data_IF_458171570928
#
_entry.id   IF_458171570928
#
_cell.length_a   1.000
_cell.length_b   1.000
_cell.length_c   1.000
_cell.angle_alpha   90.00
_cell.angle_beta   90.00
_cell.angle_gamma   90.00
#
_symmetry.space_group_name_H-M   'P 1'
#
loop_
_entity.id
_entity.type
_entity.pdbx_description
1 polymer ?
#
# COMPACT_ATOMS: atom_id res chain seq x y z
N UNK A 1 5.06 11.89 21.98
CA UNK A 1 3.87 11.32 21.06
C UNK A 1 2.87 11.96 21.64
N UNK A 2 1.61 12.80 20.69
CA UNK A 2 0.47 13.04 20.94
C UNK A 2 -0.09 12.50 19.77
N UNK A 3 -1.64 12.13 20.53
CA UNK A 3 -2.65 11.57 19.52
C UNK A 3 -3.56 12.66 19.69
N UNK A 4 -4.45 13.68 18.50
CA UNK A 4 -5.56 14.10 18.52
C UNK A 4 -6.43 13.67 17.19
N UNK A 5 -7.81 14.61 17.09
CA UNK A 5 -8.33 15.38 18.23
C UNK A 5 -8.35 14.61 19.67
N UNK A 6 -8.42 15.62 20.65
CA UNK A 6 -9.01 14.39 21.69
C UNK A 6 -10.11 13.83 22.00
N UNK A 7 -11.43 14.25 21.08
CA UNK A 7 -12.38 13.34 21.30
C UNK A 7 -13.31 13.79 19.75
N UNK A 8 -13.56 12.84 19.18
CA UNK A 8 -14.36 12.83 17.96
C UNK A 8 -15.89 12.47 18.28
N UNK A 9 -17.00 13.00 17.93
CA UNK A 9 -18.34 12.44 18.09
C UNK A 9 -18.88 12.30 16.01
N UNK A 10 -18.97 11.44 15.46
CA UNK A 10 -19.21 11.10 14.51
C UNK A 10 -20.74 10.14 14.16
N UNK A 11 -21.26 9.74 13.40
CA UNK A 11 -22.27 9.66 13.10
C UNK A 11 -21.91 7.99 12.15
N UNK A 12 -22.62 7.00 12.56
CA UNK A 12 -22.18 5.97 11.74
C UNK A 12 -22.27 6.16 10.06
N UNK A 13 -21.76 4.94 9.19
CA UNK A 13 -21.03 4.84 7.89
C UNK A 13 -20.38 5.42 7.90
N UNK A 14 -19.72 6.93 8.32
CA UNK A 14 -18.86 7.61 7.84
C UNK A 14 -17.28 7.33 8.53
N UNK A 15 -16.04 8.22 8.29
CA UNK A 15 -14.91 7.87 8.51
C UNK A 15 -14.53 8.94 9.96
N UNK A 16 -13.63 8.34 10.91
CA UNK A 16 -13.23 9.33 11.54
C UNK A 16 -11.46 9.31 11.44
N UNK A 17 -10.97 10.37 12.06
CA UNK A 17 -9.88 10.77 11.50
C UNK A 17 -9.07 11.19 12.91
N UNK A 18 -7.98 10.73 13.24
CA UNK A 18 -6.65 10.64 13.77
C UNK A 18 -5.53 11.21 13.53
N UNK A 19 -4.90 11.94 14.25
CA UNK A 19 -3.39 12.01 13.91
C UNK A 19 -2.16 11.59 15.15
N UNK A 20 -1.73 11.09 14.90
CA UNK A 20 -0.26 10.70 15.91
C UNK A 20 0.56 11.40 15.46
N UNK A 21 1.17 12.55 16.20
CA UNK A 21 2.62 13.63 15.90
C UNK A 21 3.45 12.79 16.79
N UNK A 22 4.71 12.66 16.03
CA UNK A 22 5.44 12.56 17.02
C UNK A 22 6.39 13.49 16.81
N UNK A 23 7.23 13.71 18.26
CA UNK A 23 8.64 15.12 18.11
C UNK A 23 9.72 13.76 18.67
N UNK A 24 9.99 13.96 17.41
CA UNK A 24 11.50 13.02 17.11
C UNK A 24 12.44 13.76 17.12
N UNK A 25 13.13 13.76 18.21
CA UNK A 25 14.16 15.04 18.59
C UNK A 25 15.58 14.23 17.14
N UNK A 26 16.16 14.60 16.05
CA UNK A 26 17.14 14.69 15.22
C UNK A 26 17.62 13.54 14.72
N UNK A 27 16.98 12.35 15.34
CA UNK A 27 17.43 10.88 14.82
C UNK A 27 16.86 10.42 13.24
N UNK A 28 17.48 11.03 12.31
CA UNK A 28 16.87 10.79 11.38
C UNK A 28 17.53 9.69 10.92
N UNK A 29 17.98 8.80 11.28
CA UNK A 29 18.72 7.39 10.98
C UNK A 29 17.34 6.40 11.66
N UNK A 30 16.74 6.57 12.75
CA UNK A 30 15.47 5.68 13.63
C UNK A 30 15.15 5.36 12.78
N UNK A 31 14.93 3.59 12.62
CA UNK A 31 13.55 2.90 12.55
C UNK A 31 13.07 3.37 13.67
N UNK A 32 11.55 3.44 13.11
CA UNK A 32 10.22 3.26 13.91
C UNK A 32 8.90 2.51 13.15
N UNK A 33 8.37 1.83 14.15
CA UNK A 33 6.88 1.56 13.98
C UNK A 33 6.09 2.43 14.85
N UNK A 34 5.02 2.35 14.15
CA UNK A 34 3.82 3.25 14.95
C UNK A 34 2.72 2.09 14.77
N UNK A 35 2.24 2.01 16.22
CA UNK A 35 1.10 0.91 16.67
C UNK A 35 -0.54 1.45 17.03
N UNK A 36 -1.22 1.68 16.89
CA UNK A 36 -2.78 2.04 16.84
C UNK A 36 -3.21 1.34 17.52
N UNK A 37 -3.65 1.40 18.86
CA UNK A 37 -4.78 0.53 19.94
C UNK A 37 -5.83 0.98 19.90
N UNK A 38 -6.84 0.31 20.57
CA UNK A 38 -7.73 0.42 21.11
C UNK A 38 -7.70 -0.39 22.31
N UNK A 39 -8.37 0.36 23.46
CA UNK A 39 -9.14 0.44 24.66
C UNK A 39 -10.19 -0.60 24.77
N UNK A 40 -10.05 -1.58 25.16
CA UNK A 40 -11.33 -2.72 25.24
C UNK A 40 -11.59 -2.87 26.72
N UNK A 41 -12.86 -3.57 27.05
CA UNK A 41 -13.23 -3.86 28.42
C UNK A 41 -12.08 -4.61 28.93
N UNK A 42 -12.46 -3.84 30.61
CA UNK A 42 -11.36 -4.06 31.39
C UNK A 42 -9.97 -3.78 31.70
N UNK A 43 -9.91 -2.59 30.87
CA UNK A 43 -8.36 -1.90 30.60
C UNK A 43 -7.43 -2.84 29.53
N UNK A 44 -7.65 -4.15 29.09
CA UNK A 44 -7.20 -4.59 28.27
C UNK A 44 -6.97 -3.45 26.49
N UNK A 45 -5.59 -3.55 26.16
CA UNK A 45 -5.58 -2.70 25.12
C UNK A 45 -5.84 -3.54 23.62
N UNK A 46 -5.94 -3.60 22.55
CA UNK A 46 -6.05 -3.87 21.06
C UNK A 46 -5.31 -3.35 20.42
N UNK A 47 -4.04 -3.99 19.75
CA UNK A 47 -3.51 -3.41 19.06
C UNK A 47 -4.44 -3.96 17.45
N UNK A 48 -4.93 -2.26 16.91
CA UNK A 48 -5.55 -2.62 15.66
C UNK A 48 -5.18 -1.81 14.24
N UNK A 49 -3.93 -1.68 14.14
CA UNK A 49 -3.08 -0.98 13.25
C UNK A 49 -2.09 -0.98 13.18
N UNK A 50 -0.96 -1.03 11.92
CA UNK A 50 0.58 -0.98 12.23
C UNK A 50 0.93 -0.22 11.33
N UNK A 51 1.85 0.55 11.29
CA UNK A 51 3.04 1.38 10.22
C UNK A 51 4.23 1.41 10.48
N UNK A 52 5.49 0.95 9.53
CA UNK A 52 6.80 1.44 9.97
C UNK A 52 7.14 3.06 9.56
N UNK A 53 8.09 3.37 9.58
CA UNK A 53 8.48 4.83 9.22
C UNK A 53 8.80 4.37 7.70
N UNK A 54 9.22 3.45 7.31
CA UNK A 54 9.48 3.31 5.81
C UNK A 54 8.63 3.10 4.93
N UNK A 55 7.10 2.54 5.47
CA UNK A 55 5.67 2.67 4.88
C UNK A 55 5.30 3.74 4.43
N UNK A 56 5.04 4.23 3.28
CA UNK A 56 4.09 5.52 3.07
C UNK A 56 2.82 5.37 3.19
N UNK A 57 1.92 4.10 3.54
CA UNK A 57 0.37 4.04 3.87
C UNK A 57 0.64 2.25 3.69
N UNK A 58 -0.42 2.04 5.11
CA UNK A 58 -0.55 0.87 5.32
C UNK A 58 -2.62 0.97 5.70
N UNK A 59 -2.97 0.02 4.95
CA UNK A 59 -4.79 -0.04 4.19
C UNK A 59 -5.02 -1.46 4.95
N UNK A 60 -6.10 -1.58 6.06
CA UNK A 60 -6.94 -2.91 5.97
C UNK A 60 -8.11 -2.34 5.39
N UNK A 61 -9.43 -3.46 5.64
CA UNK A 61 -10.55 -3.32 5.26
C UNK A 61 -11.51 -1.92 6.54
N UNK A 62 -10.87 -1.75 7.71
CA UNK A 62 -10.99 -0.93 8.21
C UNK A 62 -10.59 0.78 8.67
N UNK A 63 -9.34 0.18 8.47
CA UNK A 63 -8.39 1.04 9.22
C UNK A 63 -7.33 1.48 7.57
N UNK A 64 -6.68 3.26 7.69
CA UNK A 64 -5.90 3.55 7.03
C UNK A 64 -4.49 4.47 7.71
N UNK A 65 -3.75 4.00 7.84
CA UNK A 65 -3.12 4.87 8.29
C UNK A 65 -1.83 5.12 7.24
N UNK A 66 -1.78 6.18 7.29
CA UNK A 66 -0.49 7.40 6.12
C UNK A 66 0.17 7.87 6.83
N UNK A 67 1.17 8.09 6.57
CA UNK A 67 2.84 8.50 7.01
C UNK A 67 3.22 10.09 6.78
N UNK A 68 2.43 10.92 7.22
CA UNK A 68 3.00 12.78 6.82
C UNK A 68 3.43 12.86 7.79
N UNK A 69 4.63 12.54 8.22
CA UNK A 69 5.80 12.79 9.29
C UNK A 69 5.70 14.46 9.15
N UNK A 70 6.01 14.88 10.42
CA UNK A 70 5.94 14.38 11.61
C UNK A 70 4.98 13.96 12.36
N UNK A 71 3.54 13.52 11.32
CA UNK A 71 2.30 13.10 11.69
C UNK A 71 2.00 12.11 11.16
N UNK A 72 1.31 11.14 11.84
CA UNK A 72 0.59 9.82 11.14
C UNK A 72 -0.93 9.89 10.84
N UNK A 73 -1.63 10.14 9.96
CA UNK A 73 -2.72 9.96 9.58
C UNK A 73 -3.55 8.76 9.91
N UNK A 74 -4.45 8.58 10.86
CA UNK A 74 -5.34 7.37 11.53
C UNK A 74 -6.45 7.41 10.61
N UNK A 75 -7.14 6.65 9.55
CA UNK A 75 -8.94 6.38 9.14
C UNK A 75 -8.94 5.47 10.10
N UNK A 76 -10.37 5.62 10.69
CA UNK A 76 -11.03 4.37 10.81
C UNK A 76 -12.31 4.36 9.79
N UNK A 77 -12.78 3.56 8.73
CA UNK A 77 -13.74 3.72 7.86
C UNK A 77 -15.16 3.29 8.24
N UNK A 78 -16.23 2.94 7.64
CA UNK A 78 -17.50 2.40 7.96
C UNK A 78 -17.45 2.67 8.65
N UNK A 79 -17.88 3.52 10.02
CA UNK A 79 -17.65 4.02 11.66
C UNK A 79 -19.17 2.62 11.89
N UNK A 80 -19.52 2.49 12.94
CA UNK A 80 -20.18 1.84 13.66
C UNK A 80 -20.41 1.84 15.55
N UNK A 81 -21.26 1.84 15.63
CA UNK A 81 -21.59 1.87 17.51
C UNK A 81 -20.48 1.25 18.19
N UNK A 82 -19.64 -0.06 17.62
CA UNK A 82 -19.05 -0.43 18.71
C UNK A 82 -17.68 0.17 17.99
N UNK A 83 -17.27 0.81 17.20
CA UNK A 83 -16.06 1.64 17.35
C UNK A 83 -16.04 2.87 18.09
N UNK A 84 -17.27 2.62 18.80
CA UNK A 84 -16.84 3.83 20.25
C UNK A 84 -15.68 3.59 21.18
N UNK A 85 -15.15 3.95 21.61
CA UNK A 85 -14.02 3.51 22.58
C UNK A 85 -12.75 4.42 22.52
N UNK A 86 -12.06 4.37 23.48
CA UNK A 86 -10.66 5.15 23.58
C UNK A 86 -9.70 4.36 22.63
N UNK A 87 -8.64 5.62 22.20
CA UNK A 87 -7.76 5.41 20.72
C UNK A 87 -6.09 6.16 21.43
N UNK A 88 -5.83 4.99 20.98
CA UNK A 88 -4.11 5.78 20.95
C UNK A 88 -3.05 5.09 20.21
N UNK A 89 -2.07 6.28 20.04
CA UNK A 89 -0.98 5.56 19.55
C UNK A 89 0.51 5.18 20.34
N UNK A 90 1.23 4.00 20.16
CA UNK A 90 2.30 4.02 20.69
C UNK A 90 3.44 3.42 19.60
N UNK A 91 4.73 4.60 20.01
CA UNK A 91 5.87 4.82 18.72
C UNK A 91 7.10 3.91 19.42
N UNK A 92 7.41 2.72 18.56
CA UNK A 92 8.41 1.54 18.81
C UNK A 92 9.69 2.27 18.26
N UNK A 93 10.50 2.64 18.59
CA UNK A 93 12.23 2.93 18.14
C UNK A 93 12.90 1.98 18.54
N UNK A 94 13.59 1.17 17.42
CA UNK A 94 14.56 0.23 17.45
C UNK A 94 15.68 0.68 17.73
N UNK A 95 16.43 1.49 18.67
CA UNK A 95 17.62 1.46 18.94
C UNK A 95 18.24 1.41 20.20
N UNK A 96 19.17 1.13 20.83
CA UNK A 96 19.53 0.66 21.87
C UNK A 96 19.62 1.70 23.07
N UNK A 97 19.25 1.60 23.74
CA UNK A 97 18.14 0.44 24.24
C UNK A 97 16.74 0.81 24.05
N UNK A 98 15.81 -0.26 23.20
CA UNK A 98 14.49 -0.20 22.84
C UNK A 98 13.54 0.88 23.55
N UNK A 99 12.85 2.10 23.19
CA UNK A 99 12.03 2.40 23.69
C UNK A 99 10.54 2.57 22.97
N UNK A 100 9.54 2.47 24.21
CA UNK A 100 8.20 2.26 23.41
C UNK A 100 7.53 3.61 24.25
N UNK A 101 7.09 4.52 23.24
CA UNK A 101 6.73 5.62 23.84
C UNK A 101 4.90 6.08 23.44
N UNK A 102 3.80 5.97 24.55
CA UNK A 102 2.55 6.23 24.04
C UNK A 102 2.51 7.39 24.26
N UNK A 103 1.05 7.67 23.61
CA UNK A 103 0.06 9.24 23.43
C UNK A 103 -0.71 9.30 24.42
N UNK A 104 -1.36 10.27 24.37
CA UNK A 104 -2.38 10.31 24.99
C UNK A 104 -3.70 9.55 24.53
N UNK A 105 -5.03 9.48 25.29
CA UNK A 105 -5.81 8.96 24.77
C UNK A 105 -6.79 9.86 23.85
N UNK A 106 -7.66 9.14 22.93
CA UNK A 106 -8.12 10.29 22.80
C UNK A 106 -9.99 9.42 22.33
N UNK A 107 -10.92 9.98 22.86
CA UNK A 107 -11.92 9.28 22.44
C UNK A 107 -13.08 9.21 21.36
N UNK A 108 -13.50 7.80 20.36
CA UNK A 108 -14.10 8.39 19.56
C UNK A 108 -15.90 7.90 20.27
N UNK A 109 -16.77 8.54 19.81
CA UNK A 109 -18.43 8.44 20.01
C UNK A 109 -19.14 8.31 18.42
N UNK A 110 -19.25 7.01 18.16
CA UNK A 110 -19.97 6.69 17.35
C UNK A 110 -21.50 6.99 17.38
N UNK A 111 -22.19 8.01 16.83
CA UNK A 111 -23.71 8.21 17.16
C UNK A 111 -24.74 7.34 16.02
N UNK A 112 -25.95 7.10 16.41
CA UNK A 112 -26.73 6.50 15.14
C UNK A 112 -26.87 7.32 13.82
N UNK A 113 -26.65 6.41 12.90
CA UNK A 113 -26.80 7.40 11.17
C UNK A 113 -28.04 8.27 11.15
N UNK A 114 -28.34 9.66 11.01
CA UNK A 114 -29.01 10.47 10.76
C UNK A 114 -30.02 9.51 9.76
N UNK A 115 -31.15 9.40 10.12
CA UNK A 115 -32.58 9.01 9.33
C UNK A 115 -32.76 9.89 8.16
N UNK A 116 -32.74 9.53 7.09
CA UNK A 116 -32.84 9.86 5.71
C UNK A 116 -34.32 10.35 6.05
N UNK A 117 -34.73 11.79 6.54
CA UNK A 117 -35.92 12.46 6.71
C UNK A 117 -36.38 12.52 5.08
N UNK A 118 -37.03 11.69 4.54
CA UNK A 118 -38.15 11.83 3.15
C UNK A 118 -39.34 13.01 3.98
N UNK A 119 -38.32 14.51 3.57
CA UNK A 119 -39.00 15.61 3.72
C UNK A 119 -40.71 15.74 3.42
N UNK A 120 -41.57 15.39 3.90
CA UNK A 120 -42.31 15.71 3.76
C UNK A 120 -42.66 17.72 3.33
N UNK A 121 -43.57 18.36 2.69
CA UNK A 121 -43.47 19.96 2.66
C UNK A 121 -42.81 21.29 3.18
N UNK A 122 -42.09 21.66 2.18
CA UNK A 122 -41.36 22.79 1.86
C UNK A 122 -40.81 23.27 0.40
N UNK A 123 -40.52 24.02 -0.22
CA UNK A 123 -40.83 24.20 -1.47
C UNK A 123 -39.29 23.75 -1.88
N UNK A 124 -39.06 23.18 -2.99
CA UNK A 124 -38.18 22.56 -3.48
C UNK A 124 -37.18 23.26 -4.40
N UNK A 125 -36.12 23.74 -3.85
CA UNK A 125 -35.12 23.81 -5.09
C UNK A 125 -34.59 22.79 -5.60
N UNK A 126 -34.99 22.53 -7.02
CA UNK A 126 -34.81 20.91 -7.35
C UNK A 126 -32.71 21.20 -7.82
N UNK A 127 -32.51 20.06 -7.26
CA UNK A 127 -31.43 20.04 -7.92
C UNK A 127 -31.72 18.24 -8.43
N UNK A 128 -32.40 18.34 -9.34
CA UNK A 128 -32.65 16.78 -9.79
C UNK A 128 -31.82 16.83 -10.82
N UNK A 129 -30.87 16.04 -10.47
CA UNK A 129 -30.44 14.66 -10.68
C UNK A 129 -30.51 13.45 -11.05
N UNK A 130 -31.66 13.42 -11.88
CA UNK A 130 -32.59 12.09 -12.63
C UNK A 130 -31.46 11.19 -12.67
N UNK A 131 -31.52 9.91 -12.55
CA UNK A 131 -31.15 8.77 -13.59
C UNK A 131 -30.98 8.68 -14.52
N UNK A 132 -32.21 9.44 -15.44
CA UNK A 132 -32.41 9.40 -16.50
C UNK A 132 -31.51 10.86 -17.52
N UNK A 133 -31.33 11.73 -17.15
CA UNK A 133 -30.25 13.10 -17.12
C UNK A 133 -28.87 12.40 -17.57
N UNK A 134 -28.36 11.73 -16.44
CA UNK A 134 -27.18 10.40 -16.61
C UNK A 134 -27.05 9.63 -18.29
N UNK A 135 -28.26 8.77 -18.09
CA UNK A 135 -28.33 8.16 -19.28
C UNK A 135 -28.50 8.89 -20.41
N UNK A 136 -29.11 10.11 -20.75
CA UNK A 136 -28.99 10.98 -21.69
C UNK A 136 -27.79 11.68 -21.97
N UNK A 137 -27.25 12.02 -21.11
CA UNK A 137 -25.72 12.24 -21.04
C UNK A 137 -24.73 11.76 -21.59
N UNK A 138 -24.70 10.08 -21.21
CA UNK A 138 -23.77 9.01 -21.85
C UNK A 138 -24.42 8.40 -23.19
N UNK A 139 -25.44 8.78 -23.37
CA UNK A 139 -26.19 8.94 -24.89
C UNK A 139 -25.41 9.24 -25.73
N UNK A 140 -25.70 10.58 -25.30
CA UNK A 140 -25.01 11.75 -26.08
C UNK A 140 -23.44 11.88 -26.18
N UNK A 141 -23.06 11.43 -25.64
CA UNK A 141 -21.25 11.12 -25.58
C UNK A 141 -21.08 9.85 -26.23
N UNK A 142 -21.83 8.96 -26.03
CA UNK A 142 -21.39 8.03 -26.68
C UNK A 142 -21.76 8.38 -28.55
N UNK A 143 -22.83 8.97 -28.87
CA UNK A 143 -23.25 9.27 -30.46
C UNK A 143 -22.14 10.37 -30.49
N UNK A 144 -21.51 11.20 -30.19
CA UNK A 144 -20.58 12.04 -29.95
C UNK A 144 -19.04 11.12 -30.50
N UNK A 145 -18.80 10.55 -29.56
CA UNK A 145 -18.00 9.67 -29.68
C UNK A 145 -18.01 8.46 -30.81
N UNK A 146 -19.03 7.88 -31.59
CA UNK A 146 -19.13 7.52 -32.49
C UNK A 146 -19.29 8.08 -33.77
N UNK A 147 -19.91 9.42 -33.81
CA UNK A 147 -19.69 10.10 -34.98
C UNK A 147 -18.05 10.89 -35.19
N UNK A 148 -17.32 10.79 -34.06
CA UNK A 148 -15.78 11.57 -34.16
C UNK A 148 -14.60 10.02 -35.15
N UNK A 149 -15.21 8.82 -34.72
CA UNK A 149 -14.46 7.94 -34.88
C UNK A 149 -14.97 7.60 -36.80
N UNK A 150 -16.08 7.78 -36.91
CA UNK A 150 -16.75 7.64 -38.33
C UNK A 150 -15.72 8.50 -39.11
N UNK A 151 -15.60 9.25 -38.88
CA UNK A 151 -15.25 10.95 -39.14
C UNK A 151 -13.46 10.15 -39.64
N UNK A 152 -13.04 9.97 -38.35
CA UNK A 152 -11.51 9.33 -38.52
C UNK A 152 -11.76 8.58 -38.99
N UNK A 153 -12.27 7.67 -39.66
CA UNK A 153 -12.45 6.38 -40.80
C UNK A 153 -12.82 6.62 -41.80
N UNK A 154 -13.79 7.61 -42.17
CA UNK A 154 -13.63 8.17 -43.45
C UNK A 154 -12.67 8.66 -43.68
N UNK A 155 -11.80 10.18 -42.73
CA UNK A 155 -10.82 10.48 -43.55
C UNK A 155 -9.18 10.08 -44.03
N UNK A 156 -9.07 8.64 -42.76
CA UNK A 156 -8.60 7.43 -43.32
C UNK A 156 -8.86 6.78 -44.60
N UNK A 157 -9.85 6.57 -45.05
CA UNK A 157 -10.34 5.77 -46.23
C UNK A 157 -10.18 6.71 -47.00
N UNK A 158 -10.37 7.94 -46.96
CA UNK A 158 -10.12 9.17 -48.21
C UNK A 158 -8.21 8.93 -48.46
N UNK A 159 -8.08 9.17 -47.36
CA UNK A 159 -6.62 9.45 -47.74
C UNK A 159 -5.68 8.52 -48.12
N UNK A 160 -5.95 6.81 -47.63
CA UNK A 160 -5.34 6.10 -47.70
C UNK A 160 -6.03 5.31 -49.68
N UNK A 161 -7.25 5.51 -49.84
CA UNK A 161 -7.42 5.79 -51.50
C UNK A 161 -6.59 7.03 -52.44
N UNK A 162 -6.16 8.05 -51.69
CA UNK A 162 -5.57 9.16 -52.41
C UNK A 162 -4.27 8.77 -52.53
N UNK A 163 -3.87 8.15 -51.21
CA UNK A 163 -2.46 7.48 -51.66
C UNK A 163 -1.71 6.44 -52.21
N UNK A 164 -2.56 5.48 -52.99
CA UNK A 164 -2.77 4.34 -53.95
C UNK A 164 -2.35 5.36 -55.30
N UNK A 165 -2.53 6.66 -55.36
CA UNK A 165 -2.03 7.20 -56.53
C UNK A 165 -0.49 7.83 -56.63
N UNK A 166 0.39 7.58 -55.50
CA UNK A 166 1.90 7.68 -55.81
C UNK A 166 2.34 6.56 -55.24
N UNK A 167 2.94 5.27 -56.06
CA UNK A 167 4.16 4.70 -55.78
C UNK A 167 4.99 4.67 -56.91
N UNK A 168 6.41 5.13 -57.00
CA UNK A 168 7.60 4.65 -57.39
C UNK A 168 8.09 3.72 -57.04
N UNK A 169 8.47 2.85 -58.17
CA UNK A 169 8.77 1.24 -58.09
C UNK A 169 10.65 1.47 -58.70
N UNK A 170 11.42 0.93 -57.36
CA UNK A 170 12.65 0.77 -57.51
C UNK A 170 12.89 -0.74 -56.47
N UNK A 171 13.15 -1.53 -56.77
CA UNK A 171 13.81 -2.89 -57.46
C UNK A 171 14.73 -3.35 -56.79
N UNK A 172 14.72 -4.64 -56.21
CA UNK A 172 15.94 -6.01 -56.01
C UNK A 172 16.23 -6.18 -54.67
N UNK A 173 15.91 -7.06 -53.80
CA UNK A 173 16.32 -8.79 -53.96
C UNK A 173 17.82 -8.90 -53.19
N UNK A 174 17.82 -10.14 -52.46
CA UNK A 174 16.89 -11.19 -51.96
C UNK A 174 17.26 -11.69 -50.49
N UNK A 175 16.47 -12.25 -50.13
CA UNK A 175 16.70 -13.37 -48.78
C UNK A 175 18.24 -13.89 -48.36
N UNK A 176 18.13 -13.69 -46.91
CA UNK A 176 19.05 -14.75 -46.14
C UNK A 176 18.24 -15.33 -44.72
N UNK A 177 18.10 -16.47 -44.90
CA UNK A 177 17.46 -17.27 -43.82
C UNK A 177 18.70 -17.64 -43.10
N UNK A 178 18.92 -17.43 -42.06
CA UNK A 178 19.65 -18.21 -41.09
C UNK A 178 18.68 -19.15 -39.91
N UNK A 179 19.47 -20.80 -39.50
CA UNK A 179 18.87 -21.63 -38.87
C UNK A 179 19.00 -21.34 -37.41
N UNK A 180 18.18 -21.64 -36.54
CA UNK A 180 17.88 -21.48 -35.58
C UNK A 180 18.69 -21.38 -34.65
N UNK A 181 19.00 -20.29 -33.73
CA UNK A 181 19.69 -20.29 -32.38
C UNK A 181 19.28 -20.80 -30.99
N UNK A 182 19.75 -21.76 -30.50
CA UNK A 182 19.01 -22.47 -29.78
C UNK A 182 19.67 -21.50 -28.60
N UNK A 183 18.63 -21.33 -27.66
CA UNK A 183 18.87 -20.19 -26.74
C UNK A 183 19.35 -21.16 -25.38
N UNK A 184 20.56 -21.72 -25.17
CA UNK A 184 20.54 -22.53 -24.04
C UNK A 184 20.95 -21.35 -22.68
N UNK A 185 19.84 -21.68 -21.66
CA UNK A 185 19.49 -20.91 -20.52
C UNK A 185 20.69 -21.49 -19.81
N UNK A 186 21.48 -20.59 -19.64
CA UNK A 186 22.94 -20.98 -18.61
C UNK A 186 22.45 -20.20 -17.13
N UNK A 187 22.36 -21.04 -15.90
CA UNK A 187 21.98 -20.47 -14.82
C UNK A 187 23.14 -19.21 -14.24
N UNK A 188 22.86 -18.25 -13.79
CA UNK A 188 24.04 -17.33 -13.94
C UNK A 188 23.92 -17.85 -12.29
N UNK A 189 24.79 -18.38 -11.91
CA UNK A 189 25.69 -18.16 -9.83
C UNK A 189 26.25 -17.06 -10.01
N UNK A 190 25.56 -16.58 -8.82
CA UNK A 190 26.08 -15.32 -8.46
C UNK A 190 27.37 -15.62 -7.83
N UNK A 191 28.38 -14.85 -7.80
CA UNK A 191 29.36 -15.16 -7.03
C UNK A 191 29.66 -14.25 -5.79
N UNK A 192 29.89 -14.75 -4.55
CA UNK A 192 29.59 -14.05 -3.23
C UNK A 192 31.24 -13.70 -3.52
N UNK A 193 31.35 -12.15 -3.00
CA UNK A 193 32.88 -11.65 -2.84
C UNK A 193 33.10 -11.44 -1.40
N UNK A 194 33.39 -11.99 -0.51
CA UNK A 194 33.46 -12.08 1.01
C UNK A 194 35.00 -11.24 0.94
N UNK A 195 34.22 -9.86 1.67
CA UNK A 195 35.25 -8.99 1.73
C UNK A 195 36.31 -9.31 2.86
N UNK A 196 37.53 -9.80 2.89
CA UNK A 196 38.50 -9.84 3.55
C UNK A 196 38.88 -8.89 4.54
N UNK A 197 38.70 -8.59 5.68
CA UNK A 197 39.57 -7.21 6.01
C UNK A 197 40.79 -7.78 6.51
N UNK A 198 41.97 -6.67 5.92
CA UNK A 198 43.18 -6.50 6.21
C UNK A 198 43.46 -6.70 7.70
N UNK A 199 43.56 -7.29 8.16
CA UNK A 199 43.99 -7.59 9.81
C UNK A 199 45.76 -7.94 9.40
N UNK A 200 46.59 -7.13 10.16
CA UNK A 200 47.86 -6.21 9.90
C UNK A 200 48.68 -7.89 10.17
N UNK A 201 49.68 -7.77 9.14
CA UNK A 201 50.44 -9.24 8.69
C UNK A 201 51.59 -9.14 9.98
N UNK A 202 51.67 -10.37 10.65
CA UNK A 202 52.58 -11.01 11.42
C UNK A 202 53.05 -12.33 10.58
N UNK A 203 54.20 -12.25 10.30
CA UNK A 203 54.91 -13.69 9.82
C UNK A 203 54.56 -14.65 10.32
N UNK A 204 54.34 -15.44 9.15
CA UNK A 204 54.12 -17.58 9.31
C UNK A 204 54.63 -18.16 10.59
N UNK A 205 54.29 -18.65 11.09
CA UNK A 205 54.69 -20.17 11.52
C UNK A 205 53.82 -20.91 11.41
N UNK A 206 53.86 -21.79 11.03
CA UNK A 206 53.85 -23.48 10.56
C UNK A 206 52.73 -23.95 11.01
N UNK A 207 51.87 -24.23 10.11
CA UNK A 207 50.16 -25.03 9.77
C UNK A 207 50.76 -26.41 10.59
N UNK A 208 50.06 -26.71 11.63
CA UNK A 208 49.18 -27.94 10.92
C UNK A 208 47.69 -27.87 10.35
N UNK A 209 47.60 -29.22 9.15
CA UNK A 209 46.78 -29.53 8.74
C UNK A 209 45.08 -29.75 9.19
N UNK A 210 43.85 -29.14 8.53
CA UNK A 210 42.31 -29.05 8.55
C UNK A 210 42.04 -28.96 10.21
N UNK A 211 41.91 -27.95 10.25
CA UNK A 211 40.68 -27.33 11.03
C UNK A 211 39.73 -27.40 10.39
N UNK A 212 38.33 -28.20 9.51
CA UNK A 212 37.24 -28.12 9.38
C UNK A 212 35.98 -27.59 10.39
N UNK A 213 35.74 -26.92 10.79
CA UNK A 213 34.77 -26.74 11.92
C UNK A 213 33.29 -26.74 11.10
N UNK A 214 32.64 -28.16 11.87
CA UNK A 214 31.66 -28.00 11.33
C UNK A 214 30.48 -27.81 12.13
N UNK A 215 29.48 -27.13 12.02
CA UNK A 215 28.04 -26.64 12.41
C UNK A 215 27.10 -27.79 12.11
N UNK A 216 26.65 -27.89 13.53
CA UNK A 216 25.76 -29.34 13.68
C UNK A 216 24.01 -28.35 13.68
N UNK A 217 23.01 -28.36 12.50
CA UNK A 217 21.94 -27.80 12.44
C UNK A 217 20.98 -28.84 12.86
N UNK A 218 20.73 -28.13 14.05
CA UNK A 218 19.39 -29.49 14.90
C UNK A 218 17.89 -28.65 14.44
N UNK A 219 17.08 -29.38 13.59
CA UNK A 219 15.48 -29.34 14.02
C UNK A 219 14.98 -29.86 14.89
N UNK A 220 13.93 -28.80 15.32
CA UNK A 220 13.25 -28.90 16.38
C UNK A 220 12.31 -30.65 16.20
N UNK A 221 11.77 -31.26 17.10
CA UNK A 221 11.31 -32.48 16.55
C UNK A 221 9.87 -31.70 16.29
N UNK A 222 9.45 -32.82 15.37
CA UNK A 222 7.71 -32.30 15.09
C UNK A 222 6.86 -32.91 16.16
N UNK A 223 5.90 -32.41 16.40
CA UNK A 223 5.11 -32.26 17.58
C UNK A 223 4.23 -33.81 17.08
N UNK A 224 4.04 -34.72 17.65
CA UNK A 224 2.64 -35.88 17.06
C UNK A 224 1.70 -35.00 16.96
N UNK A 225 0.97 -35.15 15.62
CA UNK A 225 -0.28 -34.88 15.53
C UNK A 225 -1.40 -36.20 16.06
N UNK A 226 -1.49 -36.00 17.04
CA UNK A 226 -2.69 -36.77 17.77
C UNK A 226 -3.90 -37.00 17.20
N UNK A 227 -4.43 -37.59 16.20
CA UNK A 227 -5.53 -37.52 15.48
C UNK A 227 -6.74 -37.55 17.05
N UNK A 228 -7.45 -36.80 16.36
CA UNK A 228 -8.79 -36.24 17.16
C UNK A 228 -9.62 -37.65 16.91
N UNK A 229 -10.26 -38.42 18.30
CA UNK A 229 -11.06 -39.37 18.56
C UNK A 229 -11.84 -38.62 19.22
#
# INVERSE_FOLDING_TARGET
>A
VTFFPAMLTLPAGGSATFFCNISMENDSGSEYSLNVYKEINHGQTQKIAEISRSKRQTKTKKYVLTNHAPAFKIEILNLNQNDSGSYYCGLITFFEPDKVMESNRSHLVVTAAPEKTNATDEPELEEDNSPDHIKAVFLGILLLAGAVVLLIFGYLTITYRRGDVQKPRSENVPAEEKPPVVSVSTVDYGVLEFQRDQCTQVPSETRPVDQTEYATIVFPEERPVTPER
#
